data_IF_395752594894
#
_entry.id   IF_395752594894
#
_cell.length_a   1.000
_cell.length_b   1.000
_cell.length_c   1.000
_cell.angle_alpha   90.00
_cell.angle_beta   90.00
_cell.angle_gamma   90.00
#
_symmetry.space_group_name_H-M   'P 1'
#
loop_
_entity.id
_entity.type
_entity.pdbx_description
1 polymer ?
#
# COMPACT_ATOMS: atom_id res chain seq x y z
N UNK A 1 19.82 2.86 -0.13
CA UNK A 1 19.58 1.86 0.93
C UNK A 1 18.24 1.63 0.09
N UNK A 2 17.78 0.30 -0.82
CA UNK A 2 16.72 -0.48 -1.03
C UNK A 2 15.35 -1.08 -0.19
N UNK A 3 14.61 -0.86 0.34
CA UNK A 3 13.75 -1.88 1.13
C UNK A 3 12.60 -2.46 0.61
N UNK A 4 12.86 -3.71 1.04
CA UNK A 4 11.49 -4.20 0.76
C UNK A 4 10.68 -4.86 2.22
N UNK A 5 10.01 -3.95 2.27
CA UNK A 5 8.68 -4.38 3.50
C UNK A 5 7.56 -4.78 3.52
N UNK A 6 7.24 -6.12 3.90
CA UNK A 6 6.15 -6.79 3.86
C UNK A 6 5.09 -6.46 5.18
N UNK A 7 3.93 -5.89 4.62
CA UNK A 7 2.93 -5.51 5.43
C UNK A 7 2.00 -6.41 6.32
N UNK A 8 1.92 -6.25 7.33
CA UNK A 8 1.06 -7.46 7.81
C UNK A 8 -0.35 -6.67 8.20
N UNK A 9 -1.32 -7.51 7.84
CA UNK A 9 -2.77 -6.32 8.39
C UNK A 9 -3.18 -6.48 9.88
N UNK A 10 -1.92 -6.76 10.58
CA UNK A 10 -1.65 -6.72 12.19
C UNK A 10 -2.22 -5.17 12.82
N UNK A 11 -0.90 -4.11 11.87
CA UNK A 11 -0.39 -2.85 11.85
C UNK A 11 -1.55 -1.97 11.74
N UNK A 12 -2.30 -2.52 10.90
CA UNK A 12 -3.62 -1.55 10.38
C UNK A 12 -4.78 -1.93 11.30
N UNK A 13 -5.11 -2.78 12.33
CA UNK A 13 -6.26 -2.60 13.49
C UNK A 13 -5.56 -2.05 14.33
N UNK A 14 -4.66 -1.68 14.88
CA UNK A 14 -4.17 -0.94 15.89
C UNK A 14 -4.48 0.72 15.59
N UNK A 15 -5.18 1.20 14.39
CA UNK A 15 -5.01 2.22 14.05
C UNK A 15 -7.17 2.78 13.90
N UNK A 16 -7.43 1.43 14.01
CA UNK A 16 -8.94 1.72 13.57
C UNK A 16 -9.88 1.61 15.01
N UNK A 17 -9.18 1.53 16.08
CA UNK A 17 -10.56 1.93 17.45
C UNK A 17 -10.51 3.26 17.16
N UNK A 18 -11.73 4.18 16.91
CA UNK A 18 -11.92 5.56 17.00
C UNK A 18 -12.76 4.97 17.88
N UNK A 19 -12.42 5.16 19.69
CA UNK A 19 -13.90 5.20 20.23
C UNK A 19 -14.51 5.70 20.14
N UNK A 20 -15.49 5.25 19.53
CA UNK A 20 -16.96 5.79 19.27
C UNK A 20 -17.88 5.93 20.78
N UNK A 21 -17.42 6.53 22.27
CA UNK A 21 -18.00 6.15 23.03
C UNK A 21 -18.05 7.59 23.26
N UNK A 22 -18.99 8.62 22.91
CA UNK A 22 -19.83 9.39 23.86
C UNK A 22 -21.11 9.57 22.67
N UNK A 23 -22.25 9.25 23.63
CA UNK A 23 -23.81 10.16 23.48
C UNK A 23 -24.21 10.42 22.64
N UNK A 24 -25.53 9.69 22.15
CA UNK A 24 -26.58 10.77 21.95
C UNK A 24 -27.79 9.33 22.57
N UNK A 25 -28.52 9.35 23.29
CA UNK A 25 -30.03 8.63 23.61
C UNK A 25 -30.49 9.46 22.94
N UNK A 26 -31.54 8.88 21.97
CA UNK A 26 -32.50 9.48 21.00
C UNK A 26 -32.87 9.29 19.73
N UNK A 27 -33.08 8.10 19.58
CA UNK A 27 -33.78 8.16 18.18
C UNK A 27 -33.75 6.39 18.06
N UNK A 28 -34.33 5.98 18.62
CA UNK A 28 -34.82 4.35 18.59
C UNK A 28 -35.70 3.73 17.52
N UNK A 29 -34.96 3.69 16.46
CA UNK A 29 -35.76 3.18 15.42
C UNK A 29 -34.85 2.78 13.81
N UNK A 30 -33.93 3.52 13.80
CA UNK A 30 -33.04 3.37 12.30
C UNK A 30 -31.17 3.03 12.36
N UNK A 31 -31.40 2.53 13.73
CA UNK A 31 -29.79 2.92 13.66
C UNK A 31 -29.26 1.41 13.28
N UNK A 32 -29.77 0.24 14.07
CA UNK A 32 -29.20 -1.25 13.57
C UNK A 32 -29.28 -1.78 12.30
N UNK A 33 -30.13 -1.29 11.13
CA UNK A 33 -30.35 -1.04 10.06
C UNK A 33 -28.95 -0.09 9.19
N UNK A 34 -28.67 0.58 9.87
CA UNK A 34 -27.46 1.70 9.32
C UNK A 34 -25.97 1.25 9.73
N UNK A 35 -25.97 0.67 10.77
CA UNK A 35 -24.75 -0.09 12.01
C UNK A 35 -24.61 -1.64 11.17
N UNK A 36 -25.70 -2.03 10.64
CA UNK A 36 -25.28 -3.79 9.76
C UNK A 36 -25.06 -3.35 8.53
N UNK A 37 -25.48 -2.24 7.89
CA UNK A 37 -24.59 -1.68 6.53
C UNK A 37 -23.42 -1.19 6.23
N UNK A 38 -23.53 -0.33 7.43
CA UNK A 38 -21.43 -0.09 7.42
C UNK A 38 -20.45 -0.88 7.92
N UNK A 39 -21.28 -2.61 8.98
CA UNK A 39 -20.08 -3.29 9.09
C UNK A 39 -19.88 -4.08 7.98
N UNK A 40 -20.62 -4.52 7.46
CA UNK A 40 -20.66 -5.14 6.49
C UNK A 40 -19.68 -4.84 4.85
N UNK A 41 -19.86 -3.14 4.82
CA UNK A 41 -18.86 -2.21 3.99
C UNK A 41 -17.11 -2.64 4.41
N UNK A 42 -17.19 -2.31 5.99
CA UNK A 42 -15.85 -2.51 6.74
C UNK A 42 -15.08 -3.86 6.65
N UNK A 43 -15.55 -4.88 6.41
CA UNK A 43 -15.27 -6.44 6.49
C UNK A 43 -14.71 -6.77 5.30
N UNK A 44 -15.35 -6.02 4.28
CA UNK A 44 -15.08 -6.73 2.64
C UNK A 44 -13.46 -5.94 2.74
N UNK A 45 -12.93 -4.63 2.64
CA UNK A 45 -11.76 -4.30 2.50
C UNK A 45 -10.49 -4.79 3.11
N UNK A 46 -10.90 -5.68 4.36
CA UNK A 46 -9.77 -6.22 5.31
C UNK A 46 -9.83 -7.69 4.68
N UNK A 47 -9.14 -7.76 3.28
CA UNK A 47 -8.23 -9.04 3.30
C UNK A 47 -6.83 -9.70 3.44
N UNK A 48 -6.66 -10.40 4.20
CA UNK A 48 -5.54 -11.02 5.03
C UNK A 48 -4.03 -10.95 3.75
N UNK A 49 -4.38 -10.16 2.93
CA UNK A 49 -2.90 -9.50 2.05
C UNK A 49 -2.19 -9.29 2.17
N UNK A 50 -1.45 -10.23 2.30
CA UNK A 50 0.01 -9.59 2.46
C UNK A 50 0.77 -8.68 1.59
N UNK A 51 0.86 -7.12 1.78
CA UNK A 51 1.05 -6.47 0.38
C UNK A 51 2.96 -6.36 0.56
N UNK A 52 3.43 -5.83 -0.84
CA UNK A 52 4.96 -5.65 -1.38
C UNK A 52 5.17 -4.53 -1.29
N UNK A 53 5.63 -3.65 -0.38
CA UNK A 53 6.02 -1.93 -0.67
C UNK A 53 7.45 -2.34 -1.07
N UNK A 54 7.98 -1.67 -2.28
CA UNK A 54 9.27 -1.11 -2.85
C UNK A 54 9.46 -0.17 -2.16
N UNK A 55 10.75 0.81 -1.12
CA UNK A 55 11.19 1.93 -1.04
C UNK A 55 12.66 1.70 -1.45
N UNK A 56 12.28 3.17 -2.37
CA UNK A 56 13.72 3.39 -3.10
C UNK A 56 14.19 4.70 -2.48
N UNK A 57 15.62 4.88 -1.94
CA UNK A 57 16.25 5.95 -1.41
C UNK A 57 16.96 6.83 -2.77
N UNK A 58 17.48 8.16 -2.14
CA UNK A 58 17.66 9.21 -3.22
C UNK A 58 19.38 8.89 -2.94
N UNK A 59 19.94 9.76 -3.87
CA UNK A 59 21.33 9.75 -3.88
C UNK A 59 21.87 9.64 -5.22
N UNK A 60 21.06 10.48 -6.83
CA UNK A 60 21.69 10.83 -7.54
C UNK A 60 21.94 9.09 -8.40
N UNK A 61 23.02 8.94 -8.44
CA UNK A 61 24.02 7.86 -9.26
C UNK A 61 23.78 6.54 -8.21
N UNK A 62 22.74 6.23 -7.76
CA UNK A 62 22.55 5.49 -6.58
C UNK A 62 21.07 4.85 -7.44
N UNK A 63 20.49 6.07 -7.83
CA UNK A 63 18.77 5.69 -9.11
C UNK A 63 19.44 4.36 -9.91
N UNK A 64 20.51 3.68 -10.47
CA UNK A 64 20.66 3.30 -11.40
C UNK A 64 20.54 1.86 -10.60
N UNK A 65 21.35 1.42 -9.28
CA UNK A 65 21.50 0.35 -8.55
C UNK A 65 19.82 0.33 -8.58
N UNK A 66 18.70 1.13 -7.92
CA UNK A 66 17.76 1.10 -7.89
C UNK A 66 16.63 0.33 -8.89
N UNK A 67 17.28 0.74 -10.14
CA UNK A 67 16.58 -0.14 -11.05
C UNK A 67 16.97 -1.56 -11.37
N UNK A 68 18.37 -1.48 -11.05
CA UNK A 68 18.85 -2.66 -10.71
C UNK A 68 17.94 -4.07 -10.04
N UNK A 69 17.43 -3.41 -8.87
CA UNK A 69 16.88 -4.42 -7.41
C UNK A 69 15.11 -4.63 -8.07
N UNK A 70 14.65 -2.94 -9.17
CA UNK A 70 13.25 -3.94 -9.44
C UNK A 70 13.40 -4.60 -10.43
N UNK A 71 14.13 -4.50 -11.52
CA UNK A 71 14.59 -5.58 -12.44
C UNK A 71 14.77 -7.22 -11.77
N UNK A 72 15.27 -7.25 -11.09
CA UNK A 72 15.58 -8.56 -10.18
C UNK A 72 13.94 -8.92 -9.43
N UNK A 73 13.71 -7.90 -8.90
CA UNK A 73 12.31 -8.00 -7.96
C UNK A 73 11.32 -8.66 -9.33
N UNK A 74 10.81 -8.51 -10.35
CA UNK A 74 10.28 -8.19 -11.46
C UNK A 74 10.70 -9.95 -12.03
N UNK A 75 12.13 -10.41 -12.37
CA UNK A 75 12.33 -11.39 -13.19
C UNK A 75 11.84 -12.62 -11.82
N UNK A 76 11.76 -11.96 -10.40
CA UNK A 76 11.67 -13.32 -9.92
C UNK A 76 9.91 -13.50 -9.61
N UNK A 77 8.90 -12.87 -10.38
CA UNK A 77 7.53 -12.50 -10.51
C UNK A 77 7.40 -12.00 -8.88
N UNK A 78 7.88 -11.07 -8.54
CA UNK A 78 7.51 -10.25 -6.99
C UNK A 78 6.61 -9.11 -7.46
N UNK A 79 5.51 -9.36 -7.34
CA UNK A 79 4.56 -8.21 -7.43
C UNK A 79 4.93 -7.24 -6.10
N UNK A 80 4.36 -6.30 -6.66
CA UNK A 80 4.49 -4.81 -6.20
C UNK A 80 3.08 -3.88 -6.03
N UNK A 81 3.00 -3.56 -4.48
CA UNK A 81 1.36 -3.62 -4.48
C UNK A 81 2.03 -1.81 -4.43
N UNK A 82 2.70 -1.59 -3.67
CA UNK A 82 3.45 0.01 -3.11
C UNK A 82 5.09 0.08 -3.74
N UNK A 83 4.91 1.35 -4.32
CA UNK A 83 6.10 1.75 -4.59
C UNK A 83 6.41 3.31 -4.15
N UNK A 84 7.62 3.57 -3.49
CA UNK A 84 7.72 4.82 -2.70
C UNK A 84 9.11 5.19 -3.20
N UNK A 85 9.55 6.59 -2.95
CA UNK A 85 11.06 6.76 -3.07
C UNK A 85 11.29 8.33 -2.51
N UNK A 86 11.94 8.73 -2.59
CA UNK A 86 12.94 10.09 -2.35
C UNK A 86 14.01 10.57 -3.57
N UNK A 87 14.03 11.53 -3.95
CA UNK A 87 14.88 12.28 -5.07
C UNK A 87 14.58 11.47 -6.15
N UNK A 88 15.82 10.93 -6.83
CA UNK A 88 15.92 9.91 -7.45
C UNK A 88 15.40 8.69 -7.62
N UNK A 89 14.78 8.15 -6.45
CA UNK A 89 14.18 7.26 -5.88
C UNK A 89 12.86 7.51 -6.47
N UNK A 90 12.13 8.24 -5.86
CA UNK A 90 10.85 8.88 -6.58
C UNK A 90 10.43 8.74 -8.16
N UNK A 91 11.61 9.42 -8.66
CA UNK A 91 11.31 9.34 -10.37
C UNK A 91 11.55 7.92 -10.57
N UNK A 92 12.03 7.27 -10.14
CA UNK A 92 12.41 5.81 -10.20
C UNK A 92 10.71 4.96 -9.98
N UNK A 93 10.49 5.37 -8.70
CA UNK A 93 8.85 4.87 -8.13
C UNK A 93 7.85 5.24 -9.20
N UNK A 94 7.90 6.75 -9.46
CA UNK A 94 7.13 7.35 -10.89
C UNK A 94 7.22 6.31 -12.32
N UNK A 95 8.08 6.17 -12.65
CA UNK A 95 8.11 5.22 -13.96
C UNK A 95 7.67 3.96 -13.80
N UNK A 96 8.24 3.23 -12.60
CA UNK A 96 7.72 1.57 -12.26
C UNK A 96 6.47 1.78 -12.05
N UNK A 97 5.45 2.66 -11.50
CA UNK A 97 4.04 3.25 -10.75
C UNK A 97 3.43 2.88 -12.34
N UNK A 98 4.35 4.00 -13.05
CA UNK A 98 3.33 4.35 -14.42
C UNK A 98 3.68 3.68 -15.99
N UNK A 99 4.19 2.57 -15.68
CA UNK A 99 4.48 1.40 -16.61
C UNK A 99 3.11 0.58 -17.11
N UNK A 100 3.01 0.72 -18.45
CA UNK A 100 2.04 -0.41 -18.87
C UNK A 100 2.74 -1.65 -18.74
N UNK A 101 3.81 -1.74 -18.69
CA UNK A 101 4.78 -3.16 -18.85
C UNK A 101 5.35 -3.46 -17.24
N UNK A 102 4.69 -4.03 -15.93
CA UNK A 102 4.91 -4.29 -14.95
C UNK A 102 6.46 -4.88 -15.01
N UNK A 103 6.79 -5.48 -15.87
CA UNK A 103 8.55 -6.14 -15.92
C UNK A 103 9.65 -5.12 -16.76
N UNK A 104 8.96 -4.64 -17.60
CA UNK A 104 9.76 -3.81 -18.26
C UNK A 104 9.39 -2.18 -18.11
N UNK A 105 9.19 -1.35 -17.72
CA UNK A 105 9.06 0.11 -17.82
C UNK A 105 10.05 0.77 -18.45
N UNK A 106 11.22 0.49 -18.72
CA UNK A 106 12.00 1.34 -19.82
C UNK A 106 11.58 0.94 -21.38
N UNK A 107 10.67 0.42 -21.60
CA UNK A 107 10.00 0.15 -22.91
C UNK A 107 9.34 1.18 -23.52
N UNK A 108 9.13 2.32 -22.17
CA UNK A 108 7.91 3.16 -22.89
C UNK A 108 9.10 4.64 -22.78
#
# INVERSE_FOLDING_TARGET
MVQLKKKTNRDRMARSQVDISSSNKDNSGNISSLLSLQSRSSTAYYSNRLENVLILQGGGSLGAFGCGVFKALANNNIKLDIVAGTSIGGINAAIIAGSKDEKHPEKH
#
